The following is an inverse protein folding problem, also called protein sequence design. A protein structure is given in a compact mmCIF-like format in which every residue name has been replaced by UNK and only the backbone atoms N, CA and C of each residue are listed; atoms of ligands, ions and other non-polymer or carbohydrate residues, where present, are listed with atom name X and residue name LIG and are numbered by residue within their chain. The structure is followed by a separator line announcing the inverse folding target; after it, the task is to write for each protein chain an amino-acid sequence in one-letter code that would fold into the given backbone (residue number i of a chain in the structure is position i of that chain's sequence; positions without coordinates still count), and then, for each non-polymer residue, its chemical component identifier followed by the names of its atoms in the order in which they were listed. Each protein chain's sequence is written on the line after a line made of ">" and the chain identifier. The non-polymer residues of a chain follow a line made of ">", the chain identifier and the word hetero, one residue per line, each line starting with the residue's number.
data_IF_610400908578
#
_entry.id   IF_610400908578
#
_cell.length_a   1.000
_cell.length_b   1.000
_cell.length_c   1.000
_cell.angle_alpha   90.00
_cell.angle_beta   90.00
_cell.angle_gamma   90.00
#
_symmetry.space_group_name_H-M   'P 1'
#
loop_
_entity.id
_entity.type
_entity.pdbx_description
1 polymer ?
#
# COMPACT_ATOMS: atom_id res chain seq x y z
N UNK A 1 -5.31 -13.50 11.53
CA UNK A 1 -5.30 -13.57 10.24
C UNK A 1 -3.12 -13.92 10.43
N UNK A 2 -2.55 -14.50 9.82
CA UNK A 2 -0.44 -14.56 10.58
C UNK A 2 -0.47 -13.21 9.56
N UNK A 3 0.89 -12.58 10.10
CA UNK A 3 0.92 -11.40 9.22
C UNK A 3 1.25 -11.75 8.04
N UNK A 4 2.02 -12.62 7.48
CA UNK A 4 2.80 -13.15 5.78
C UNK A 4 0.97 -13.48 5.43
N UNK A 5 0.37 -13.43 5.64
CA UNK A 5 -1.39 -13.36 4.65
C UNK A 5 -1.50 -12.05 4.49
N UNK A 6 -1.50 -11.20 5.37
CA UNK A 6 -2.14 -9.64 5.59
C UNK A 6 -1.17 -9.30 4.36
N UNK A 7 0.35 -9.47 4.58
CA UNK A 7 1.87 -8.97 3.50
C UNK A 7 1.62 -8.92 2.07
N UNK A 8 1.06 -10.13 1.90
CA UNK A 8 0.56 -10.68 0.40
C UNK A 8 -0.83 -10.19 -0.16
N UNK A 9 -1.83 -9.48 1.05
CA UNK A 9 -2.64 -8.78 0.43
C UNK A 9 -1.82 -7.45 -0.19
N UNK A 10 -1.10 -6.96 0.21
CA UNK A 10 -0.54 -5.74 -0.86
C UNK A 10 0.55 -5.93 -1.26
N UNK A 11 0.81 -7.20 -2.07
CA UNK A 11 1.57 -7.28 -3.32
C UNK A 11 0.61 -8.20 -4.26
N UNK A 12 1.72 -8.44 -5.61
CA UNK A 12 0.26 -9.05 -6.87
C UNK A 12 0.14 -10.40 -6.33
N UNK A 13 -0.71 -10.76 -6.60
CA UNK A 13 -1.47 -12.18 -6.47
C UNK A 13 -0.52 -13.17 -6.34
N UNK A 14 0.22 -13.44 -7.59
CA UNK A 14 1.28 -14.37 -7.55
C UNK A 14 1.97 -14.30 -6.99
N UNK A 15 2.47 -13.40 -5.86
CA UNK A 15 3.64 -13.79 -4.95
C UNK A 15 3.33 -14.98 -4.31
N UNK A 16 2.00 -15.11 -3.94
CA UNK A 16 1.42 -16.71 -3.49
C UNK A 16 2.10 -17.84 -4.27
N UNK A 17 2.18 -17.73 -5.30
CA UNK A 17 3.18 -19.36 -5.83
C UNK A 17 4.43 -19.13 -5.37
N UNK A 18 5.09 -17.97 -5.16
CA UNK A 18 6.65 -18.55 -5.01
C UNK A 18 6.59 -18.31 -3.30
N UNK A 19 7.24 -19.75 -2.72
CA UNK A 19 7.53 -20.29 -1.64
C UNK A 19 8.40 -19.32 -0.48
N UNK A 20 9.41 -18.54 -1.38
CA UNK A 20 10.70 -17.49 -0.52
C UNK A 20 10.03 -16.79 0.23
N UNK A 21 8.49 -16.15 -0.31
CA UNK A 21 8.41 -15.26 0.56
C UNK A 21 7.32 -15.51 2.21
N UNK A 22 7.25 -17.11 1.81
CA UNK A 22 7.07 -17.56 3.48
C UNK A 22 7.73 -18.24 3.78
N UNK A 23 8.64 -18.67 3.35
CA UNK A 23 10.16 -19.26 4.01
C UNK A 23 10.98 -17.67 4.29
N UNK A 24 10.88 -16.93 4.30
CA UNK A 24 11.34 -15.20 4.10
C UNK A 24 10.63 -14.40 4.51
N UNK A 25 9.98 -14.19 5.80
CA UNK A 25 8.66 -13.27 5.72
C UNK A 25 9.12 -11.46 6.13
N UNK A 26 10.70 -11.67 6.64
CA UNK A 26 11.21 -9.97 6.34
C UNK A 26 12.11 -10.01 5.03
N UNK A 27 12.18 -10.92 3.90
CA UNK A 27 12.36 -10.07 2.64
C UNK A 27 10.80 -9.55 1.97
N UNK A 28 9.80 -10.49 2.61
CA UNK A 28 8.49 -10.04 2.13
C UNK A 28 8.02 -8.39 2.74
N UNK A 29 8.30 -8.86 3.95
CA UNK A 29 7.75 -7.47 5.12
C UNK A 29 8.79 -6.14 3.96
N UNK A 30 9.75 -6.22 3.82
CA UNK A 30 10.58 -5.27 2.92
C UNK A 30 10.25 -5.22 1.60
N UNK A 31 9.60 -5.98 0.50
CA UNK A 31 9.51 -5.67 -0.52
C UNK A 31 8.02 -5.76 -0.55
N UNK A 32 6.77 -5.70 0.23
CA UNK A 32 5.40 -5.15 0.55
C UNK A 32 6.11 -3.56 1.05
N UNK A 33 6.61 -3.19 1.68
CA UNK A 33 6.30 -1.62 2.01
C UNK A 33 7.14 -1.03 0.36
N UNK A 34 7.81 -1.37 -0.17
CA UNK A 34 8.39 -0.62 -1.51
C UNK A 34 6.84 -0.84 -2.70
N UNK A 35 6.35 -2.06 -2.69
CA UNK A 35 5.05 -2.00 -3.31
C UNK A 35 3.93 -1.05 -2.24
N UNK A 36 4.01 -0.68 -1.20
CA UNK A 36 2.76 0.43 -0.87
C UNK A 36 3.54 1.95 -0.99
N UNK A 37 4.99 1.92 -0.99
CA UNK A 37 5.46 3.70 -1.04
C UNK A 37 5.19 4.14 -2.78
N UNK A 38 5.50 2.62 -3.44
CA UNK A 38 4.82 2.90 -4.96
C UNK A 38 3.45 3.37 -5.59
N UNK A 39 2.60 2.51 -4.71
CA UNK A 39 1.20 2.45 -4.68
C UNK A 39 1.01 4.59 -4.57
N UNK A 40 1.38 4.49 -2.96
CA UNK A 40 1.05 5.94 -2.66
C UNK A 40 1.54 6.70 -3.75
N UNK A 41 2.89 6.79 -4.02
CA UNK A 41 3.24 7.85 -5.23
C UNK A 41 2.48 7.78 -6.78
N UNK A 42 2.04 6.58 -6.96
CA UNK A 42 0.88 6.30 -8.19
C UNK A 42 -0.25 7.44 -7.29
N UNK A 43 -1.06 6.90 -6.64
CA UNK A 43 -2.59 7.63 -6.47
C UNK A 43 -1.94 9.48 -6.24
N UNK A 44 -0.87 9.60 -5.42
CA UNK A 44 -0.45 11.24 -5.49
C UNK A 44 -0.58 11.59 -7.09
N UNK A 45 0.10 10.99 -8.03
CA UNK A 45 0.43 11.23 -9.44
C UNK A 45 -1.32 11.32 -10.30
N UNK A 46 -1.87 9.83 -10.10
CA UNK A 46 -3.41 10.17 -10.51
C UNK A 46 -4.29 11.58 -10.10
N UNK A 47 -4.44 12.06 -8.37
CA UNK A 47 -4.93 12.65 -7.86
C UNK A 47 -5.02 13.75 -8.51
N UNK A 48 -3.65 14.76 -8.54
CA UNK A 48 -2.84 15.76 -9.27
C UNK A 48 -3.17 15.98 -11.01
N UNK A 49 -3.29 14.67 -11.34
CA UNK A 49 -3.61 15.06 -12.82
C UNK A 49 -5.09 14.73 -13.31
N UNK A 50 -5.96 14.18 -12.36
CA UNK A 50 -7.54 13.49 -12.84
C UNK A 50 -8.11 14.69 -13.89
N UNK A 51 -8.42 15.95 -12.94
CA UNK A 51 -8.63 17.02 -13.06
C UNK A 51 -8.79 17.48 -14.57
N UNK A 52 -7.59 17.22 -14.78
CA UNK A 52 -6.98 17.85 -16.29
C UNK A 52 -6.68 16.72 -17.38
N UNK A 53 -6.26 15.33 -17.16
CA UNK A 53 -6.48 14.41 -17.83
C UNK A 53 -7.59 13.76 -18.28
N UNK A 54 -8.46 13.76 -17.51
CA UNK A 54 -9.83 13.28 -17.55
C UNK A 54 -11.16 14.32 -17.99
N UNK A 55 -10.89 15.91 -18.08
CA UNK A 55 -11.99 16.80 -18.05
C UNK A 55 -12.95 16.75 -19.46
N UNK A 56 -12.14 16.20 -20.43
CA UNK A 56 -12.78 15.90 -21.98
C UNK A 56 -13.77 14.80 -21.60
N UNK A 57 -13.59 13.33 -20.80
CA UNK A 57 -13.89 12.16 -21.22
C UNK A 57 -14.58 11.77 -19.66
N UNK A 58 -14.85 12.62 -18.93
CA UNK A 58 -15.42 12.03 -17.48
C UNK A 58 -16.74 13.58 -17.32
N UNK A 59 -17.91 13.17 -17.01
CA UNK A 59 -18.69 14.56 -16.09
C UNK A 59 -18.06 15.27 -14.96
N UNK A 60 -18.06 16.19 -14.35
CA UNK A 60 -17.61 16.52 -13.34
C UNK A 60 -17.80 15.88 -12.29
N UNK A 61 -19.31 15.54 -12.01
CA UNK A 61 -19.50 14.92 -10.75
C UNK A 61 -18.36 13.16 -10.91
N UNK A 62 -18.65 12.84 -11.78
CA UNK A 62 -17.82 11.70 -12.14
C UNK A 62 -16.01 11.63 -11.52
N UNK A 63 -16.06 13.04 -12.39
CA UNK A 63 -14.58 13.64 -11.76
C UNK A 63 -13.99 13.79 -9.73
N UNK A 64 -15.24 14.21 -9.53
CA UNK A 64 -15.28 14.38 -7.97
C UNK A 64 -15.46 13.00 -7.24
N UNK A 65 -16.35 12.30 -7.78
CA UNK A 65 -16.58 10.86 -7.30
C UNK A 65 -15.36 10.00 -7.24
N UNK A 66 -14.50 9.93 -8.48
CA UNK A 66 -12.94 9.66 -8.45
C UNK A 66 -12.31 10.20 -7.43
N UNK A 67 -12.04 11.77 -7.46
CA UNK A 67 -10.87 12.21 -6.85
C UNK A 67 -10.80 11.69 -5.12
N UNK A 68 -12.60 11.69 -4.58
CA UNK A 68 -13.11 11.12 -3.25
C UNK A 68 -12.53 9.61 -3.22
N UNK A 69 -12.48 8.98 -3.90
CA UNK A 69 -11.97 7.19 -4.07
C UNK A 69 -10.62 7.23 -3.56
N UNK A 70 -10.01 8.09 -4.36
CA UNK A 70 -8.59 8.50 -4.51
C UNK A 70 -8.09 8.92 -3.21
N UNK A 71 -8.70 9.38 -2.50
CA UNK A 71 -8.57 10.28 -1.20
C UNK A 71 -8.78 8.94 -0.12
N UNK A 72 -9.82 8.42 -0.20
CA UNK A 72 -9.99 7.47 0.84
C UNK A 72 -9.07 6.33 0.66
N UNK A 73 -8.97 5.81 -1.04
CA UNK A 73 -7.33 4.58 -0.76
C UNK A 73 -6.32 5.23 -0.90
N UNK A 74 -5.95 6.63 -0.52
CA UNK A 74 -4.76 7.39 -0.65
C UNK A 74 -4.02 6.83 1.24
N UNK A 75 -5.54 6.95 2.03
CA UNK A 75 -5.63 7.27 3.11
C UNK A 75 -5.30 5.71 4.15
N UNK A 76 -6.19 5.06 3.24
CA UNK A 76 -5.86 3.34 3.61
C UNK A 76 -4.31 2.52 3.05
N UNK A 77 -3.92 3.35 2.32
CA UNK A 77 -2.50 2.74 2.21
C UNK A 77 -1.50 3.34 2.93
N UNK A 78 -1.79 4.48 2.92
CA UNK A 78 -1.00 5.05 3.70
C UNK A 78 -1.22 4.91 5.17
N UNK A 79 -2.05 3.98 6.07
CA UNK A 79 -2.59 3.57 7.11
C UNK A 79 -1.29 2.11 7.13
N UNK A 80 -1.53 1.27 5.68
CA UNK A 80 -1.29 -0.25 5.62
C UNK A 80 1.02 0.21 5.10
N UNK A 81 0.95 0.62 4.49
CA UNK A 81 1.99 1.38 4.25
C UNK A 81 3.02 1.43 6.07
N UNK A 82 2.29 2.23 6.99
CA UNK A 82 2.79 2.62 8.31
C UNK A 82 2.92 1.04 9.02
N UNK A 83 2.17 0.21 8.94
CA UNK A 83 1.53 -1.39 9.26
C UNK A 83 3.06 -2.24 8.86
N UNK A 84 2.80 -2.13 7.62
CA UNK A 84 3.93 -2.63 7.19
C UNK A 84 5.65 -2.72 7.98
N UNK A 85 5.76 -0.65 7.54
CA UNK A 85 7.12 -0.72 8.50
C UNK A 85 7.20 -1.27 9.75
N UNK A 86 6.29 -1.09 10.57
CA UNK A 86 6.18 -1.87 12.12
C UNK A 86 6.44 -2.94 11.78
N UNK A 87 5.64 -4.33 10.97
CA UNK A 87 6.51 -5.70 10.96
C UNK A 87 7.97 -5.42 10.53
N UNK A 88 8.34 -4.74 9.66
CA UNK A 88 9.70 -4.73 9.35
C UNK A 88 11.07 -4.89 10.16
N UNK A 89 10.12 -3.49 11.43
CA UNK A 89 11.09 -3.30 12.38
C UNK A 89 11.26 -3.69 13.08
N UNK A 90 10.29 -4.58 13.75
CA UNK A 90 9.99 -5.75 14.37
C UNK A 90 10.82 -7.13 13.91
N UNK A 91 10.82 -7.57 12.87
CA UNK A 91 11.40 -8.59 11.99
C UNK A 91 12.92 -7.91 11.97
N UNK A 92 13.65 -7.43 12.15
CA UNK A 92 14.83 -6.85 11.97
C UNK A 92 15.23 -6.86 13.53
N UNK A 93 14.83 -7.06 14.35
CA UNK A 93 15.15 -7.31 16.30
C UNK A 93 15.24 -5.71 16.77
N UNK A 94 14.22 -4.67 16.16
CA UNK A 94 13.96 -3.32 16.62
C UNK A 94 12.25 -3.80 17.40
N UNK A 95 13.03 -4.15 18.37
CA UNK A 95 11.71 -4.18 19.65
C UNK A 95 11.25 -3.07 19.62
N UNK A 96 9.52 -2.82 18.80
CA UNK A 96 8.85 -1.72 19.12
C UNK A 96 8.33 -1.89 20.55
N UNK A 97 8.74 -0.68 21.61
CA UNK A 97 8.66 -0.12 22.74
C UNK A 97 7.39 0.53 22.64
N UNK A 98 6.02 0.12 23.09
CA UNK A 98 5.50 1.18 23.08
C UNK A 98 5.18 2.39 24.07
N UNK A 99 5.35 3.84 23.68
CA UNK A 99 5.29 4.68 25.06
C UNK A 99 3.46 4.27 24.93
N UNK A 100 3.12 4.33 26.09
CA UNK A 100 1.76 4.48 26.69
C UNK A 100 2.14 5.84 27.32
#
# INVERSE_FOLDING_TARGET
>A
MPAVGWLLDHCPSDYRMYAVWRHHPIALAWVTTHHLDGQLGAMRTAYRGLRVDLADHVEPEGIAASLAALEAEGARLLAARRAAGLLLEAMQGHAFVPRL
#
